data_IF_588667557601
#
_entry.id   IF_588667557601
#
_cell.length_a   1.000
_cell.length_b   1.000
_cell.length_c   1.000
_cell.angle_alpha   90.00
_cell.angle_beta   90.00
_cell.angle_gamma   90.00
#
_symmetry.space_group_name_H-M   'P 1'
#
loop_
_entity.id
_entity.type
_entity.pdbx_description
1 polymer ?
#
# COMPACT_ATOMS: atom_id res chain seq x y z
N UNK A 1 -9.91 -5.92 -7.56
CA UNK A 1 -9.35 -6.10 -6.04
C UNK A 1 -10.25 -5.19 -4.89
N UNK A 2 -10.59 -5.54 -4.22
CA UNK A 2 -11.71 -4.56 -3.43
C UNK A 2 -10.60 -4.06 -2.56
N UNK A 3 -10.75 -2.90 -1.61
CA UNK A 3 -9.91 -2.37 -0.82
C UNK A 3 -11.25 -2.34 0.64
N UNK A 4 -12.29 -3.25 0.80
CA UNK A 4 -13.12 -3.39 2.08
C UNK A 4 -12.31 -3.38 3.41
N UNK A 5 -11.68 -4.81 2.91
CA UNK A 5 -11.22 -5.47 4.36
C UNK A 5 -9.41 -4.11 4.93
N UNK A 6 -9.11 -3.86 3.72
CA UNK A 6 -8.59 -2.81 4.79
C UNK A 6 -9.21 -1.63 5.17
N UNK A 7 -10.25 -1.34 4.47
CA UNK A 7 -11.06 0.06 5.84
C UNK A 7 -11.95 -0.74 6.95
N UNK A 8 -12.22 -1.68 6.88
CA UNK A 8 -12.31 -2.36 7.87
C UNK A 8 -11.43 -2.60 9.44
N UNK A 9 -10.12 -3.15 8.86
CA UNK A 9 -8.81 -3.12 9.45
C UNK A 9 -8.15 -1.39 10.37
N UNK A 10 -8.60 -0.07 9.55
CA UNK A 10 -8.79 1.27 9.55
C UNK A 10 -9.40 1.22 10.83
N UNK A 11 -10.76 1.36 10.43
CA UNK A 11 -11.81 1.40 11.30
C UNK A 11 -11.79 0.43 13.12
N UNK A 12 -11.13 -0.59 12.81
CA UNK A 12 -10.79 -1.80 14.21
C UNK A 12 -9.81 -0.90 14.87
N UNK A 13 -8.54 -0.81 14.14
CA UNK A 13 -7.36 0.37 14.34
C UNK A 13 -7.72 1.62 15.02
N UNK A 14 -8.55 2.46 14.44
CA UNK A 14 -8.78 3.75 15.07
C UNK A 14 -10.02 3.50 16.13
N UNK A 15 -10.74 2.69 16.03
CA UNK A 15 -11.34 2.33 17.59
C UNK A 15 -10.34 1.49 18.68
N UNK A 16 -9.10 1.82 18.73
CA UNK A 16 -8.08 1.13 19.38
C UNK A 16 -8.27 -0.01 19.49
N UNK A 17 -9.33 -0.90 19.09
CA UNK A 17 -9.63 -2.18 18.84
C UNK A 17 -8.58 -3.33 17.91
N UNK A 18 -7.88 -4.04 18.38
CA UNK A 18 -7.08 -4.79 17.76
C UNK A 18 -5.74 -4.38 17.45
N UNK A 19 -4.87 -4.62 16.70
CA UNK A 19 -3.16 -4.92 16.10
C UNK A 19 -2.54 -3.49 17.43
N UNK A 20 -1.24 -3.16 17.10
CA UNK A 20 -0.56 -2.69 17.79
C UNK A 20 -0.88 -1.18 17.91
N UNK A 21 -0.18 -0.92 19.07
CA UNK A 21 -0.06 0.97 19.63
C UNK A 21 0.58 1.41 18.17
N UNK A 22 1.23 0.97 17.46
CA UNK A 22 1.94 1.82 16.20
C UNK A 22 1.02 1.93 15.21
N UNK A 23 0.31 0.62 15.11
CA UNK A 23 -0.94 0.31 13.97
C UNK A 23 -1.42 1.76 14.15
N UNK A 24 -2.40 1.65 15.71
CA UNK A 24 -3.54 2.82 16.08
C UNK A 24 -3.16 4.18 15.97
N UNK A 25 -1.79 4.06 16.02
CA UNK A 25 -1.17 6.09 16.09
C UNK A 25 -0.89 6.16 14.48
N UNK A 26 -0.20 5.63 13.48
CA UNK A 26 -0.97 5.61 12.58
C UNK A 26 -2.36 5.71 11.50
N UNK A 27 -2.97 4.69 11.80
CA UNK A 27 -4.35 4.66 11.55
C UNK A 27 -5.29 5.90 12.27
N UNK A 28 -4.90 6.42 13.77
CA UNK A 28 -5.66 7.69 13.94
C UNK A 28 -5.31 8.90 13.45
N UNK A 29 -3.93 9.18 12.25
CA UNK A 29 -3.85 10.43 10.95
C UNK A 29 -4.83 10.15 9.74
N UNK A 30 -4.88 9.03 9.67
CA UNK A 30 -5.81 8.70 8.23
C UNK A 30 -7.15 9.30 8.76
N UNK A 31 -7.72 10.13 7.29
CA UNK A 31 -8.83 10.78 7.19
C UNK A 31 -9.71 9.53 6.06
N UNK A 32 -10.32 8.35 7.19
CA UNK A 32 -11.47 7.64 6.15
C UNK A 32 -11.72 7.70 5.00
N UNK A 33 -12.64 8.73 5.17
CA UNK A 33 -13.72 9.33 3.82
C UNK A 33 -12.81 9.99 2.59
N UNK A 34 -11.75 10.68 2.89
CA UNK A 34 -10.77 11.15 2.07
C UNK A 34 -10.09 10.00 1.34
N UNK A 35 -9.99 9.73 1.73
CA UNK A 35 -8.76 8.06 2.13
C UNK A 35 -9.40 7.45 0.55
N UNK A 36 -10.63 6.74 1.12
CA UNK A 36 -11.77 5.92 0.58
C UNK A 36 -12.03 6.64 -0.83
N UNK A 37 -12.50 7.79 -1.19
CA UNK A 37 -12.63 8.97 -2.32
C UNK A 37 -11.12 8.98 -3.10
N UNK A 38 -10.03 9.73 -2.62
CA UNK A 38 -9.21 9.25 -3.54
C UNK A 38 -8.23 7.83 -4.23
N UNK A 39 -8.13 6.94 -2.91
CA UNK A 39 -8.05 5.47 -3.88
C UNK A 39 -9.06 5.09 -4.93
N UNK A 40 -10.25 5.08 -4.62
CA UNK A 40 -11.34 4.73 -5.36
C UNK A 40 -11.48 5.80 -6.61
N UNK A 41 -11.03 6.93 -6.96
CA UNK A 41 -10.89 7.63 -8.21
C UNK A 41 -9.34 7.53 -8.85
N UNK A 42 -8.63 7.41 -7.86
CA UNK A 42 -7.32 6.85 -8.41
C UNK A 42 -7.10 5.46 -9.20
N UNK A 43 -7.66 4.34 -8.38
CA UNK A 43 -7.88 2.89 -8.88
C UNK A 43 -8.94 2.92 -10.24
N UNK A 44 -9.66 3.74 -10.18
CA UNK A 44 -10.95 4.13 -11.74
C UNK A 44 -10.19 4.89 -12.81
N UNK A 45 -8.90 5.72 -12.57
CA UNK A 45 -8.13 6.27 -13.64
C UNK A 45 -7.26 5.26 -14.03
N UNK A 46 -6.42 6.38 -14.94
CA UNK A 46 -4.82 5.57 -15.84
C UNK A 46 -3.52 5.70 -14.75
N UNK A 47 -2.36 5.25 -15.43
CA UNK A 47 -1.26 5.34 -14.78
C UNK A 47 -0.25 6.26 -14.31
N UNK A 48 -1.23 7.84 -15.19
CA UNK A 48 -1.03 9.06 -14.19
C UNK A 48 -2.25 9.57 -13.29
N UNK A 49 -2.66 8.91 -12.80
CA UNK A 49 -3.37 9.21 -12.06
C UNK A 49 -3.21 9.92 -10.71
N UNK A 50 -3.66 10.82 -10.53
CA UNK A 50 -3.50 11.76 -9.13
C UNK A 50 -4.76 12.34 -8.22
N UNK A 51 -4.61 12.47 -7.31
CA UNK A 51 -5.52 13.65 -6.77
C UNK A 51 -4.99 15.05 -6.37
N UNK A 52 -5.56 16.04 -7.11
CA UNK A 52 -5.42 17.37 -6.79
C UNK A 52 -5.55 18.03 -5.69
N UNK A 53 -6.28 17.16 -4.68
CA UNK A 53 -7.02 17.34 -3.53
C UNK A 53 -5.93 17.55 -2.47
N UNK A 54 -5.67 18.70 -1.63
CA UNK A 54 -4.44 18.56 -0.69
C UNK A 54 -4.92 17.52 0.86
N UNK A 55 -6.20 17.21 0.72
CA UNK A 55 -6.46 16.70 2.06
C UNK A 55 -6.89 15.24 1.57
N UNK A 56 -7.17 14.87 0.09
CA UNK A 56 -7.29 13.61 -0.29
C UNK A 56 -6.12 13.02 -0.80
N UNK A 57 -4.30 13.58 -1.00
CA UNK A 57 -3.16 13.43 -1.01
C UNK A 57 -2.91 12.91 0.47
N UNK A 58 -2.86 14.46 1.02
CA UNK A 58 -2.53 13.55 2.94
C UNK A 58 -3.34 12.46 3.53
N UNK A 59 -3.88 12.04 3.17
CA UNK A 59 -4.90 11.44 3.70
C UNK A 59 -4.58 9.94 2.61
N UNK A 60 -3.95 9.95 1.71
CA UNK A 60 -3.14 8.67 0.98
C UNK A 60 -1.68 8.24 1.23
N UNK A 61 -1.14 9.60 1.53
CA UNK A 61 0.38 9.43 2.67
C UNK A 61 -0.21 8.55 3.79
N UNK A 62 -0.94 9.26 4.25
CA UNK A 62 -1.24 8.60 6.03
C UNK A 62 -2.05 7.37 5.69
N UNK A 63 -2.79 7.23 4.84
CA UNK A 63 -3.18 5.87 4.56
C UNK A 63 -2.29 4.74 4.21
N UNK A 64 -1.09 4.98 2.92
CA UNK A 64 0.14 4.26 2.96
C UNK A 64 0.63 3.88 4.01
N UNK A 65 1.15 4.96 4.89
CA UNK A 65 1.87 4.78 6.02
C UNK A 65 1.46 3.73 7.32
N UNK A 66 0.19 3.99 6.98
CA UNK A 66 -0.53 2.95 8.04
C UNK A 66 -0.73 1.04 6.91
N UNK A 67 -0.80 1.55 5.75
CA UNK A 67 -0.96 -0.11 5.08
C UNK A 67 0.58 -0.51 5.54
N UNK A 68 1.52 0.41 5.43
CA UNK A 68 3.08 -0.48 5.92
C UNK A 68 3.07 -1.13 6.89
N UNK A 69 2.14 -0.32 8.33
CA UNK A 69 2.26 -0.55 9.36
C UNK A 69 1.65 -1.94 9.60
N UNK A 70 -0.01 -2.30 8.73
CA UNK A 70 -0.68 -3.14 9.13
C UNK A 70 -0.52 -4.55 8.08
N UNK A 71 0.61 -4.40 6.85
CA UNK A 71 1.04 -5.34 6.66
C UNK A 71 2.13 -6.47 7.22
N UNK A 72 2.50 -5.81 8.37
CA UNK A 72 3.64 -6.87 9.46
C UNK A 72 2.59 -7.69 10.26
N UNK A 73 1.36 -6.97 10.94
CA UNK A 73 0.29 -7.35 11.02
C UNK A 73 -0.25 -9.32 10.44
N UNK A 74 0.19 -9.32 9.56
CA UNK A 74 -0.91 -10.43 8.81
C UNK A 74 -0.56 -11.38 9.67
N UNK A 75 -1.10 -12.41 9.24
CA UNK A 75 -0.51 -13.55 10.24
C UNK A 75 0.33 -14.69 9.71
N UNK A 76 0.19 -14.77 8.50
CA UNK A 76 1.49 -15.19 7.50
C UNK A 76 2.25 -14.70 6.78
N UNK A 77 3.47 -14.56 6.18
CA UNK A 77 4.01 -14.18 5.07
C UNK A 77 2.77 -14.32 3.55
N UNK A 78 2.93 -13.36 2.52
CA UNK A 78 2.57 -13.18 1.53
C UNK A 78 2.82 -13.86 0.77
N UNK A 79 2.57 -14.76 -0.47
CA UNK A 79 3.15 -15.24 -1.72
C UNK A 79 4.20 -14.68 -2.46
N UNK A 80 4.86 -15.25 -3.08
CA UNK A 80 6.60 -14.29 -3.19
C UNK A 80 6.05 -13.45 -3.96
N UNK A 81 5.23 -13.37 -5.30
CA UNK A 81 4.87 -12.55 -5.96
C UNK A 81 3.94 -11.24 -5.52
N UNK A 82 3.17 -11.95 -4.15
CA UNK A 82 2.54 -10.98 -3.08
C UNK A 82 3.50 -9.86 -3.19
N UNK A 83 4.43 -10.40 -2.20
CA UNK A 83 5.69 -9.52 -2.01
C UNK A 83 6.65 -9.08 -2.39
N UNK A 84 6.74 -8.82 -3.96
CA UNK A 84 7.26 -8.31 -5.45
C UNK A 84 6.41 -7.30 -5.94
N UNK A 85 5.34 -7.10 -5.96
CA UNK A 85 4.18 -6.69 -5.81
C UNK A 85 4.41 -5.59 -4.79
N UNK A 86 3.79 -5.89 -3.72
CA UNK A 86 3.95 -4.88 -2.37
C UNK A 86 5.06 -3.93 -2.10
N UNK A 87 6.30 -4.61 -2.82
CA UNK A 87 8.15 -4.18 -2.56
C UNK A 87 8.22 -3.03 -3.83
N UNK A 88 7.66 -2.91 -5.35
CA UNK A 88 7.47 -2.38 -6.53
C UNK A 88 6.61 -1.50 -5.81
N UNK A 89 5.69 -1.29 -5.44
CA UNK A 89 4.47 -0.57 -5.40
C UNK A 89 5.00 0.77 -4.01
N UNK A 90 5.82 -0.22 -3.04
CA UNK A 90 6.50 0.48 -1.84
C UNK A 90 7.23 1.16 -2.24
N UNK A 91 7.71 1.21 -3.17
CA UNK A 91 9.26 1.81 -3.46
C UNK A 91 8.70 2.67 -4.54
N UNK A 92 7.80 2.75 -5.40
CA UNK A 92 7.33 3.46 -6.59
C UNK A 92 6.54 4.44 -5.34
N UNK A 93 6.02 3.97 -4.53
CA UNK A 93 5.33 5.26 -3.26
C UNK A 93 6.16 6.75 -2.57
N UNK A 94 7.28 6.02 -2.59
CA UNK A 94 7.90 6.92 -1.75
C UNK A 94 9.24 7.37 -2.78
N UNK A 95 9.11 7.46 -4.23
CA UNK A 95 9.73 7.81 -5.60
C UNK A 95 11.39 7.48 -5.60
N UNK A 96 11.63 5.89 -4.50
CA UNK A 96 12.73 5.37 -4.59
C UNK A 96 12.76 4.66 -6.01
N UNK A 97 14.04 4.81 -6.56
CA UNK A 97 14.25 3.95 -7.67
C UNK A 97 15.55 3.30 -6.81
N UNK A 98 15.09 1.09 -7.24
CA UNK A 98 15.90 0.59 -6.54
C UNK A 98 17.29 0.34 -7.65
N UNK A 99 18.63 0.37 -6.94
CA UNK A 99 19.57 0.23 -7.67
C UNK A 99 19.50 -1.10 -8.94
N UNK A 100 20.05 -0.88 -10.09
CA UNK A 100 20.01 -1.86 -10.77
C UNK A 100 21.01 -3.29 -10.24
N UNK A 101 20.50 -4.26 -10.16
CA UNK A 101 20.87 -5.17 -9.66
C UNK A 101 21.89 -5.75 -10.93
N UNK A 102 23.32 -6.70 -10.39
CA UNK A 102 24.36 -7.11 -10.92
C UNK A 102 23.46 -8.94 -11.16
N UNK A 103 24.25 -9.25 -12.33
CA UNK A 103 23.65 -10.23 -12.68
C UNK A 103 23.76 -11.84 -12.37
N UNK A 104 24.11 -12.13 -11.30
CA UNK A 104 24.57 -12.78 -10.43
C UNK A 104 23.21 -12.80 -9.43
N UNK A 105 22.77 -11.27 -9.06
CA UNK A 105 21.84 -11.42 -7.52
C UNK A 105 20.62 -11.61 -8.45
N UNK A 106 19.65 -12.84 -8.58
CA UNK A 106 19.00 -13.58 -8.78
C UNK A 106 17.21 -12.61 -8.19
N UNK A 107 17.36 -12.61 -6.92
CA UNK A 107 16.30 -12.09 -6.16
C UNK A 107 16.32 -10.36 -6.46
N UNK A 108 17.47 -9.61 -6.15
CA UNK A 108 17.29 -8.61 -6.57
C UNK A 108 16.74 -8.09 -8.00
N UNK A 109 17.08 -8.99 -8.99
CA UNK A 109 16.62 -8.86 -10.72
C UNK A 109 15.51 -8.75 -10.59
N UNK A 110 14.64 -9.71 -9.67
CA UNK A 110 13.32 -9.74 -9.82
C UNK A 110 12.27 -8.60 -8.72
N UNK A 111 13.00 -8.12 -8.19
CA UNK A 111 12.06 -6.98 -7.34
C UNK A 111 12.77 -5.98 -8.34
N UNK A 112 13.86 -5.56 -8.67
CA UNK A 112 13.83 -4.81 -9.78
C UNK A 112 13.15 -4.85 -10.74
N UNK A 113 12.91 -5.66 -11.57
CA UNK A 113 12.21 -5.70 -12.35
C UNK A 113 10.58 -5.55 -12.37
N UNK A 114 10.03 -5.93 -11.36
CA UNK A 114 8.71 -5.34 -10.53
C UNK A 114 8.61 -4.25 -10.47
N UNK A 115 9.46 -3.27 -10.02
CA UNK A 115 9.84 -2.37 -10.24
C UNK A 115 9.83 -1.69 -11.04
N UNK A 116 10.35 -2.02 -12.59
CA UNK A 116 11.13 -1.31 -13.33
C UNK A 116 9.28 -1.67 -14.29
N UNK A 117 8.53 -2.22 -14.28
CA UNK A 117 7.56 -2.75 -15.00
C UNK A 117 6.25 -1.64 -14.52
N UNK A 118 5.97 -1.26 -13.26
CA UNK A 118 5.64 -0.69 -12.59
C UNK A 118 5.83 1.31 -12.85
N UNK A 119 7.02 1.29 -12.96
CA UNK A 119 7.72 2.58 -12.75
C UNK A 119 7.58 4.14 -13.41
N UNK A 120 6.59 3.57 -14.48
CA UNK A 120 5.56 4.78 -15.11
C UNK A 120 4.19 5.32 -14.25
N UNK A 121 4.04 4.51 -13.12
CA UNK A 121 2.97 4.66 -12.63
C UNK A 121 3.27 5.91 -11.45
N UNK A 122 2.12 6.98 -11.55
CA UNK A 122 2.16 8.25 -10.62
C UNK A 122 2.47 7.42 -9.13
N UNK A 123 3.15 8.12 -8.50
CA UNK A 123 3.37 8.32 -6.70
C UNK A 123 2.05 7.75 -5.75
N UNK A 124 1.40 8.72 -6.31
CA UNK A 124 -0.05 8.27 -5.45
C UNK A 124 -1.16 7.17 -6.32
N UNK A 125 -1.17 6.61 -7.43
CA UNK A 125 -1.07 5.57 -7.78
C UNK A 125 -0.35 3.78 -7.27
N UNK A 126 0.65 4.46 -7.08
CA UNK A 126 1.10 3.54 -6.58
C UNK A 126 0.94 3.39 -5.06
N UNK A 127 0.77 4.21 -4.52
CA UNK A 127 0.31 4.41 -2.92
C UNK A 127 -1.33 3.51 -2.88
N UNK A 128 -2.60 3.52 -3.88
CA UNK A 128 -3.47 3.48 -3.91
C UNK A 128 -3.32 1.52 -4.06
N UNK A 129 -2.42 1.49 -5.13
CA UNK A 129 -2.20 -0.10 -5.36
C UNK A 129 -1.63 -1.00 -4.24
N UNK A 130 -1.03 -0.15 -3.31
CA UNK A 130 -0.32 -0.73 -2.26
C UNK A 130 -1.02 -1.15 -1.18
N UNK A 131 -1.79 -0.07 -1.04
CA UNK A 131 -3.36 -0.19 -0.42
C UNK A 131 -4.50 -1.47 -0.67
N UNK A 132 -4.62 -1.17 -1.56
CA UNK A 132 -5.27 -2.86 -2.65
C UNK A 132 -4.77 -4.16 -2.34
N UNK A 133 -3.53 -4.06 -2.52
CA UNK A 133 -2.65 -5.12 -2.34
C UNK A 133 -2.72 -5.69 -1.00
N UNK A 134 -2.60 -4.65 0.05
CA UNK A 134 -2.02 -4.93 1.70
C UNK A 134 -3.79 -5.45 1.72
N UNK A 135 -5.31 -4.58 1.23
CA UNK A 135 -6.54 -5.56 1.97
C UNK A 135 -6.66 -6.92 1.23
N UNK A 136 -6.19 -7.29 0.30
CA UNK A 136 -6.28 -8.48 -0.78
C UNK A 136 -5.23 -9.58 0.12
N UNK A 137 -3.89 -8.93 1.04
CA UNK A 137 -3.41 -10.15 1.29
C UNK A 137 -4.17 -10.35 2.79
N UNK A 138 -4.85 -9.57 3.29
CA UNK A 138 -5.95 -9.46 4.70
C UNK A 138 -6.50 -10.29 4.39
N UNK A 139 -7.44 -10.30 3.29
CA UNK A 139 -8.64 -11.31 2.72
C UNK A 139 -8.35 -12.56 2.48
N UNK A 140 -6.66 -12.90 1.90
CA UNK A 140 -6.40 -13.91 1.77
C UNK A 140 -5.84 -14.87 3.02
N UNK A 141 -5.22 -14.02 3.76
CA UNK A 141 -3.89 -14.42 5.03
C UNK A 141 -4.71 -13.90 6.16
N UNK A 142 -5.53 -13.17 6.57
CA UNK A 142 -5.96 -12.52 7.48
C UNK A 142 -4.91 -12.06 8.03
N UNK A 143 -5.03 -11.27 9.74
CA UNK A 143 -4.17 -10.46 10.14
C UNK A 143 -4.60 -11.11 12.22
N UNK A 144 -3.46 -10.66 12.77
CA UNK A 144 -3.51 -11.28 13.97
C UNK A 144 -3.38 -10.06 15.18
#
# INVERSE_FOLDING_TARGET
MSTNSFFTALAASQSKEKFTPAVQSAAAKVNADALKAAVDAILAGGDDASVSDADQAAALKAGFEYATELVKMLVNEPGTDDKLKLYAYFKRSRDEEPAQPSFYQFESKFKYNAWKEISHISQQRAQALYIQQVSTAIDTIGTQ
#
